data_IF_325232238830
#
_entry.id   IF_325232238830
#
_cell.length_a   1.000
_cell.length_b   1.000
_cell.length_c   1.000
_cell.angle_alpha   90.00
_cell.angle_beta   90.00
_cell.angle_gamma   90.00
#
_symmetry.space_group_name_H-M   'P 1'
#
loop_
_entity.id
_entity.type
_entity.pdbx_description
1 polymer ?
#
# COMPACT_ATOMS: atom_id res chain seq x y z
N UNK A 1 -4.51 25.58 -36.84
CA UNK A 1 -3.39 26.19 -35.91
C UNK A 1 -3.22 24.34 -35.48
N UNK A 2 -2.19 23.69 -35.20
CA UNK A 2 -1.95 22.41 -34.58
C UNK A 2 -1.91 22.46 -32.79
N UNK A 3 -2.57 21.74 -32.24
CA UNK A 3 -3.48 21.88 -30.84
C UNK A 3 -1.80 21.46 -30.42
N UNK A 4 -1.42 22.41 -29.60
CA UNK A 4 -0.16 22.49 -29.10
C UNK A 4 0.59 21.40 -27.48
N UNK A 5 -0.81 21.11 -26.92
CA UNK A 5 -0.28 21.00 -25.44
C UNK A 5 -0.57 18.88 -25.13
N UNK A 6 0.01 18.61 -25.03
CA UNK A 6 0.25 17.37 -24.25
C UNK A 6 -1.05 16.62 -22.91
N UNK A 7 -0.85 17.81 -22.41
CA UNK A 7 -2.11 17.74 -21.41
C UNK A 7 -2.83 18.77 -21.05
N UNK A 8 -4.23 18.78 -20.01
CA UNK A 8 -4.63 19.66 -19.39
C UNK A 8 -5.19 19.07 -18.36
N UNK A 9 -5.02 20.30 -17.38
CA UNK A 9 -5.28 19.97 -16.14
C UNK A 9 -6.62 20.80 -15.45
N UNK A 10 -7.56 20.38 -14.95
CA UNK A 10 -8.48 21.27 -14.64
C UNK A 10 -9.36 21.26 -13.09
N UNK A 11 -8.89 21.74 -12.55
CA UNK A 11 -9.19 22.82 -11.35
C UNK A 11 -10.15 23.68 -10.91
N UNK A 12 -11.34 23.60 -10.92
CA UNK A 12 -12.19 24.64 -11.91
C UNK A 12 -13.49 24.38 -10.73
N UNK A 13 -14.27 25.39 -10.12
CA UNK A 13 -15.48 25.12 -9.33
C UNK A 13 -16.44 24.22 -10.63
N UNK A 14 -16.53 24.39 -11.74
CA UNK A 14 -17.48 24.31 -12.63
C UNK A 14 -16.45 23.24 -14.41
N UNK A 15 -15.98 22.48 -13.79
CA UNK A 15 -14.71 21.92 -15.25
C UNK A 15 -15.27 21.46 -16.05
N UNK A 16 -16.58 20.85 -16.19
CA UNK A 16 -17.25 20.27 -17.34
C UNK A 16 -17.96 21.98 -18.26
N UNK A 17 -17.19 23.11 -18.21
CA UNK A 17 -17.51 23.89 -19.14
C UNK A 17 -16.39 24.28 -19.88
N UNK A 18 -15.45 23.88 -19.23
CA UNK A 18 -14.01 24.28 -19.64
C UNK A 18 -13.87 22.61 -21.05
N UNK A 19 -14.73 21.82 -20.43
CA UNK A 19 -13.83 20.51 -21.54
C UNK A 19 -13.81 21.07 -23.39
N UNK A 20 -14.72 21.49 -23.52
CA UNK A 20 -14.42 22.18 -24.99
C UNK A 20 -13.46 23.28 -25.33
N UNK A 21 -13.12 23.93 -24.48
CA UNK A 21 -11.86 24.78 -24.45
C UNK A 21 -10.72 23.75 -24.44
N UNK A 22 -10.75 22.88 -23.69
CA UNK A 22 -9.17 21.88 -23.49
C UNK A 22 -9.56 21.18 -24.70
N UNK A 23 -10.54 20.61 -25.42
CA UNK A 23 -10.16 19.83 -26.54
C UNK A 23 -9.58 20.72 -27.59
N UNK A 24 -9.64 21.99 -27.86
CA UNK A 24 -8.88 23.13 -28.84
C UNK A 24 -7.63 23.09 -28.96
N UNK A 25 -7.16 22.77 -27.94
CA UNK A 25 -6.07 22.86 -26.93
C UNK A 25 -5.01 21.33 -27.36
N UNK A 26 -5.38 20.77 -26.88
CA UNK A 26 -4.81 19.39 -27.09
C UNK A 26 -4.73 18.82 -28.24
N UNK A 27 -3.48 18.80 -28.28
CA UNK A 27 -3.02 17.15 -29.46
C UNK A 27 -3.69 16.03 -30.01
N UNK A 28 -4.09 15.21 -30.51
CA UNK A 28 -4.45 14.32 -31.12
C UNK A 28 -4.20 13.22 -30.00
N UNK A 29 -4.79 12.37 -29.12
CA UNK A 29 -4.54 11.59 -27.94
C UNK A 29 -4.12 12.13 -27.01
N UNK A 30 -4.17 13.56 -27.08
CA UNK A 30 -3.67 14.06 -25.46
C UNK A 30 -4.42 13.71 -24.22
N UNK A 31 -4.42 14.28 -23.04
CA UNK A 31 -4.50 13.77 -21.48
C UNK A 31 -5.58 14.36 -21.36
N UNK A 32 -6.15 14.25 -20.43
CA UNK A 32 -7.25 15.13 -19.66
C UNK A 32 -7.09 15.01 -18.39
N UNK A 33 -6.82 16.07 -17.38
CA UNK A 33 -7.10 15.39 -15.92
C UNK A 33 -7.97 16.37 -14.99
N UNK A 34 -9.31 16.24 -14.54
CA UNK A 34 -9.94 17.03 -13.89
C UNK A 34 -10.11 16.42 -12.58
N UNK A 35 -10.00 17.81 -11.33
CA UNK A 35 -9.98 17.79 -9.89
C UNK A 35 -11.28 18.02 -9.58
N UNK A 36 -12.27 17.51 -9.03
CA UNK A 36 -13.41 18.25 -8.41
C UNK A 36 -13.53 17.36 -7.18
N UNK A 37 -14.00 17.91 -6.02
CA UNK A 37 -14.23 18.09 -4.93
C UNK A 37 -15.43 16.90 -4.65
N UNK A 38 -16.28 17.04 -5.76
CA UNK A 38 -17.45 16.61 -5.59
C UNK A 38 -18.43 15.75 -6.24
N UNK A 39 -18.87 14.74 -6.04
CA UNK A 39 -19.28 13.43 -7.11
C UNK A 39 -20.23 14.14 -8.10
N UNK A 40 -20.81 15.24 -7.74
CA UNK A 40 -22.02 15.84 -8.88
C UNK A 40 -21.33 16.45 -9.76
N UNK A 41 -20.29 16.91 -9.91
CA UNK A 41 -19.25 17.48 -10.69
C UNK A 41 -18.17 16.37 -11.30
N UNK A 42 -18.05 15.84 -10.85
CA UNK A 42 -17.23 14.44 -11.68
C UNK A 42 -18.25 13.58 -12.46
N UNK A 43 -19.49 13.87 -12.09
CA UNK A 43 -20.42 13.26 -13.19
C UNK A 43 -20.94 14.30 -14.14
N UNK A 44 -20.85 15.17 -14.07
CA UNK A 44 -21.13 16.19 -14.99
C UNK A 44 -20.32 16.79 -16.29
N UNK A 45 -18.78 16.48 -15.15
CA UNK A 45 -17.53 16.63 -16.08
C UNK A 45 -17.47 15.08 -17.17
N UNK A 46 -17.85 14.04 -16.61
CA UNK A 46 -17.77 12.87 -17.57
C UNK A 46 -18.37 13.07 -18.42
N UNK A 47 -20.31 13.39 -18.25
CA UNK A 47 -20.59 13.50 -19.04
C UNK A 47 -20.12 14.60 -20.41
N UNK A 48 -20.14 15.66 -19.74
CA UNK A 48 -19.16 16.38 -21.15
C UNK A 48 -17.83 15.72 -21.60
N UNK A 49 -17.23 15.47 -21.07
CA UNK A 49 -16.37 14.67 -21.49
C UNK A 49 -16.73 13.49 -22.91
N UNK A 50 -17.40 12.86 -22.47
CA UNK A 50 -18.49 11.47 -23.14
C UNK A 50 -19.19 12.29 -24.51
N UNK A 51 -19.96 13.51 -24.49
CA UNK A 51 -20.41 14.29 -25.17
C UNK A 51 -19.71 14.76 -26.43
N UNK A 52 -18.28 15.53 -26.20
CA UNK A 52 -17.24 15.53 -26.80
C UNK A 52 -16.34 14.75 -27.95
N UNK A 53 -16.73 13.21 -26.90
CA UNK A 53 -15.61 11.94 -28.50
C UNK A 53 -14.67 11.68 -27.23
N UNK A 54 -14.40 12.07 -25.96
CA UNK A 54 -13.01 11.76 -24.92
C UNK A 54 -13.03 10.43 -24.66
N UNK A 55 -12.49 9.30 -25.18
CA UNK A 55 -12.24 7.94 -24.46
C UNK A 55 -11.10 7.90 -23.11
N UNK A 56 -11.32 6.68 -22.85
CA UNK A 56 -9.98 5.99 -21.87
C UNK A 56 -10.83 7.09 -20.37
N UNK A 57 -12.32 7.33 -19.99
CA UNK A 57 -12.48 8.27 -18.97
C UNK A 57 -12.34 7.30 -17.91
N UNK A 58 -11.76 7.81 -16.76
CA UNK A 58 -11.69 7.15 -15.45
C UNK A 58 -11.23 8.18 -14.32
N UNK A 59 -12.37 7.71 -13.25
CA UNK A 59 -12.25 8.20 -11.99
C UNK A 59 -11.37 8.24 -11.03
N UNK A 60 -10.28 8.48 -10.28
CA UNK A 60 -9.64 8.12 -9.08
C UNK A 60 -9.71 8.91 -8.09
N UNK A 61 -9.64 7.95 -6.98
CA UNK A 61 -9.43 8.62 -5.90
C UNK A 61 -8.30 8.21 -5.14
N UNK A 62 -7.42 9.16 -4.34
CA UNK A 62 -6.43 8.53 -3.73
C UNK A 62 -6.20 9.46 -1.70
N UNK A 63 -6.20 8.30 -1.41
CA UNK A 63 -6.24 8.71 -0.02
C UNK A 63 -4.98 8.67 0.84
N UNK A 64 -4.01 9.57 1.19
CA UNK A 64 -3.50 9.03 2.26
C UNK A 64 -3.45 9.30 3.39
N UNK A 65 -3.11 8.19 4.57
CA UNK A 65 -3.22 7.80 5.61
C UNK A 65 -1.43 8.06 6.24
N UNK A 66 -1.17 9.08 7.30
CA UNK A 66 -0.29 9.04 8.05
C UNK A 66 -0.30 8.33 8.82
N UNK A 67 0.49 7.10 9.86
CA UNK A 67 0.66 6.24 10.33
C UNK A 67 1.88 7.06 11.78
N UNK A 68 1.05 7.12 13.11
CA UNK A 68 2.57 7.37 13.93
C UNK A 68 2.74 5.90 14.30
N UNK A 69 4.26 6.18 14.70
CA UNK A 69 4.90 4.59 14.84
C UNK A 69 4.59 5.10 16.27
N UNK A 70 3.84 3.66 16.69
CA UNK A 70 4.12 3.31 18.46
C UNK A 70 4.97 2.12 18.87
N UNK A 71 5.93 2.75 19.53
CA UNK A 71 6.58 1.39 20.45
C UNK A 71 5.48 0.65 20.90
N UNK A 72 5.14 -0.49 20.78
CA UNK A 72 4.91 -1.71 21.41
C UNK A 72 6.00 -2.87 22.19
N UNK A 73 5.10 -2.54 23.97
CA UNK A 73 6.50 -3.62 23.85
C UNK A 73 5.77 -5.09 24.04
N UNK A 74 6.43 -6.08 23.26
CA UNK A 74 6.68 -7.64 23.26
C UNK A 74 6.76 -8.20 24.51
N UNK A 75 5.43 -8.54 25.03
CA UNK A 75 5.86 -9.98 26.04
C UNK A 75 6.48 -11.08 25.39
N UNK A 76 7.45 -11.55 26.05
CA UNK A 76 8.17 -12.92 25.42
C UNK A 76 7.08 -13.65 26.63
N UNK A 77 6.55 -14.46 26.42
CA UNK A 77 5.96 -15.89 26.54
C UNK A 77 7.47 -16.44 26.89
N UNK A 78 6.91 -16.99 28.33
CA UNK A 78 7.93 -17.66 29.39
C UNK A 78 8.15 -19.32 28.04
N UNK A 79 9.27 -19.86 28.26
CA UNK A 79 9.54 -21.01 27.69
C UNK A 79 8.54 -22.31 27.98
N UNK A 80 8.14 -23.07 27.44
CA UNK A 80 6.94 -24.09 28.56
C UNK A 80 8.10 -24.87 29.50
N UNK A 81 8.09 -25.42 30.53
CA UNK A 81 8.90 -25.60 31.45
C UNK A 81 9.25 -26.93 30.70
N UNK A 82 10.70 -27.74 31.04
CA UNK A 82 11.42 -28.88 29.81
C UNK A 82 10.01 -29.91 31.12
N UNK A 83 9.27 -30.64 30.42
CA UNK A 83 8.68 -32.12 30.72
C UNK A 83 9.93 -33.15 31.26
N UNK A 84 10.10 -33.26 32.84
CA UNK A 84 10.91 -34.21 33.96
C UNK A 84 10.91 -35.11 32.71
N UNK A 85 12.15 -35.99 32.26
CA UNK A 85 12.85 -36.85 31.97
C UNK A 85 13.18 -37.80 33.16
N UNK A 86 11.74 -38.80 33.60
CA UNK A 86 12.16 -39.74 34.26
C UNK A 86 13.27 -40.44 34.35
N UNK A 87 14.08 -40.36 34.75
CA UNK A 87 15.98 -41.25 35.21
C UNK A 87 15.93 -42.70 34.93
N UNK A 88 16.80 -43.17 34.43
CA UNK A 88 16.85 -44.62 34.54
C UNK A 88 17.93 -45.24 35.34
N UNK A 89 18.10 -45.64 36.02
CA UNK A 89 19.25 -46.34 37.02
C UNK A 89 20.54 -46.09 37.06
N UNK A 90 21.57 -46.05 37.74
CA UNK A 90 22.70 -46.15 37.87
C UNK A 90 23.23 -47.03 38.30
N UNK A 91 24.45 -47.66 37.61
CA UNK A 91 25.65 -49.06 37.38
C UNK A 91 26.68 -48.58 38.68
N UNK A 92 26.85 -49.71 39.34
CA UNK A 92 27.64 -49.91 40.70
C UNK A 92 29.13 -50.17 39.99
N UNK A 93 29.98 -49.55 40.62
CA UNK A 93 31.59 -49.53 40.70
C UNK A 93 32.17 -50.71 41.30
N UNK A 94 32.97 -51.47 40.05
CA UNK A 94 34.02 -52.40 40.71
C UNK A 94 35.33 -51.73 41.21
N UNK A 95 35.61 -52.29 42.05
CA UNK A 95 37.27 -51.95 42.65
C UNK A 95 38.23 -52.45 42.75
N UNK A 96 39.22 -52.07 42.13
CA UNK A 96 40.76 -52.35 41.71
C UNK A 96 41.54 -52.23 42.97
N UNK A 97 42.12 -52.97 43.53
CA UNK A 97 43.22 -53.17 44.58
C UNK A 97 44.60 -52.96 44.34
N UNK A 98 45.74 -52.00 44.91
CA UNK A 98 47.18 -51.74 44.87
C UNK A 98 48.01 -52.99 45.65
N UNK A 99 48.74 -53.12 44.90
CA UNK A 99 50.05 -54.17 45.68
C UNK A 99 50.84 -53.26 46.28
N UNK A 100 51.38 -53.20 47.81
CA UNK A 100 52.52 -52.81 48.33
C UNK A 100 53.71 -53.17 48.11
N UNK A 101 54.92 -52.28 48.49
CA UNK A 101 56.11 -52.07 49.15
C UNK A 101 57.33 -52.93 48.11
N UNK A 102 58.23 -52.40 47.80
CA UNK A 102 59.92 -52.50 48.07
C UNK A 102 60.23 -51.20 48.07
#
# INVERSE_FOLDING_TARGET
PEAGVDAVFLDLPQPQKAVGFALQVLRPNGRIGSYSPCIEQVMSTCGALRALGFHSIATLEARQKVLEPRALEFITLPAPAPEEEAGAPEEEAAEAEAPEEE
#
